data_IF_020289116949
#
_entry.id   IF_020289116949
#
_cell.length_a   1.000
_cell.length_b   1.000
_cell.length_c   1.000
_cell.angle_alpha   90.00
_cell.angle_beta   90.00
_cell.angle_gamma   90.00
#
_symmetry.space_group_name_H-M   'P 1'
#
loop_
_entity.id
_entity.type
_entity.pdbx_description
1 polymer ?
#
# COMPACT_ATOMS: atom_id res chain seq x y z
N UNK A 1 -16.21 -31.21 -75.66
CA UNK A 1 -14.85 -31.13 -74.80
C UNK A 1 -14.48 -29.84 -74.61
N UNK A 2 -14.10 -29.28 -73.13
CA UNK A 2 -14.88 -30.04 -71.52
C UNK A 2 -15.04 -28.44 -71.22
N UNK A 3 -15.66 -28.55 -69.83
CA UNK A 3 -16.37 -26.75 -69.27
C UNK A 3 -15.11 -26.49 -68.76
N UNK A 4 -15.23 -25.17 -68.54
CA UNK A 4 -14.72 -24.79 -66.75
C UNK A 4 -15.06 -24.24 -66.05
N UNK A 5 -15.83 -24.50 -64.87
CA UNK A 5 -16.44 -24.45 -63.90
C UNK A 5 -15.52 -22.95 -62.97
N UNK A 6 -16.34 -22.09 -62.74
CA UNK A 6 -15.68 -21.40 -61.56
C UNK A 6 -16.12 -21.04 -60.45
N UNK A 7 -15.56 -21.78 -59.17
CA UNK A 7 -15.94 -21.94 -58.29
C UNK A 7 -16.12 -20.36 -57.33
N UNK A 8 -16.31 -19.94 -56.18
CA UNK A 8 -16.43 -18.90 -55.29
C UNK A 8 -15.66 -19.18 -54.17
N UNK A 9 -14.38 -18.23 -53.84
CA UNK A 9 -13.46 -18.67 -52.92
C UNK A 9 -14.13 -18.49 -51.44
N UNK A 10 -13.90 -19.02 -50.64
CA UNK A 10 -14.63 -19.46 -48.78
C UNK A 10 -13.54 -18.12 -48.45
N UNK A 11 -13.94 -16.73 -47.97
CA UNK A 11 -12.93 -16.28 -46.81
C UNK A 11 -13.33 -17.02 -45.61
N UNK A 12 -12.03 -17.47 -45.14
CA UNK A 12 -11.91 -18.52 -43.87
C UNK A 12 -11.78 -16.88 -42.79
N UNK A 13 -12.73 -16.42 -42.14
CA UNK A 13 -12.09 -15.21 -41.14
C UNK A 13 -11.21 -16.24 -39.73
N UNK A 14 -10.46 -15.82 -39.92
CA UNK A 14 -9.62 -16.57 -38.69
C UNK A 14 -9.95 -15.88 -37.13
N UNK A 15 -10.89 -16.52 -35.93
CA UNK A 15 -11.38 -15.35 -34.84
C UNK A 15 -9.95 -15.64 -34.25
N UNK A 16 -9.46 -15.05 -33.65
CA UNK A 16 -7.87 -14.59 -32.49
C UNK A 16 -8.90 -14.56 -31.38
N UNK A 17 -8.98 -15.83 -30.73
CA UNK A 17 -9.64 -15.82 -29.49
C UNK A 17 -8.27 -15.24 -28.30
N UNK A 18 -8.42 -14.36 -28.01
CA UNK A 18 -7.36 -14.15 -26.64
C UNK A 18 -6.98 -14.78 -25.71
N UNK A 19 -6.35 -15.24 -25.32
CA UNK A 19 -5.81 -16.20 -24.20
C UNK A 19 -5.33 -15.29 -23.13
N UNK A 20 -6.70 -14.98 -22.28
CA UNK A 20 -6.06 -13.89 -21.68
C UNK A 20 -5.22 -14.64 -20.49
N UNK A 21 -3.72 -14.70 -20.22
CA UNK A 21 -3.26 -15.79 -19.08
C UNK A 21 -3.81 -14.72 -17.96
N UNK A 22 -3.86 -15.86 -16.97
CA UNK A 22 -4.23 -15.09 -15.50
C UNK A 22 -3.25 -14.36 -14.73
N UNK A 23 -3.43 -12.93 -14.59
CA UNK A 23 -2.97 -12.11 -14.08
C UNK A 23 -2.76 -12.56 -12.49
N UNK A 24 -1.41 -12.68 -12.13
CA UNK A 24 -1.27 -12.83 -10.59
C UNK A 24 -1.81 -11.67 -9.78
N UNK A 25 -3.13 -11.85 -8.99
CA UNK A 25 -3.74 -10.73 -8.51
C UNK A 25 -2.90 -10.49 -7.70
N UNK A 26 -2.62 -8.99 -7.61
CA UNK A 26 -1.59 -8.25 -6.37
C UNK A 26 -2.31 -7.69 -5.65
N UNK A 27 -3.45 -7.36 -4.96
CA UNK A 27 -4.21 -7.15 -4.19
C UNK A 27 -5.02 -8.47 -3.62
N UNK A 28 -4.49 -9.58 -2.54
CA UNK A 28 -5.55 -10.62 -2.25
C UNK A 28 -5.32 -11.07 -1.05
N UNK A 29 -6.70 -11.15 -0.14
CA UNK A 29 -6.55 -11.62 1.42
C UNK A 29 -6.07 -12.78 1.80
N UNK A 30 -5.64 -12.77 3.26
CA UNK A 30 -4.71 -14.07 3.46
C UNK A 30 -6.08 -14.86 4.46
N UNK A 31 -7.05 -14.32 4.66
CA UNK A 31 -8.79 -14.71 5.38
C UNK A 31 -8.48 -14.88 6.61
N UNK A 32 -7.54 -14.16 6.88
CA UNK A 32 -7.23 -14.03 8.75
C UNK A 32 -7.97 -12.62 9.35
N UNK A 33 -8.28 -11.65 8.74
CA UNK A 33 -8.91 -10.78 9.19
C UNK A 33 -10.80 -10.57 8.66
N UNK A 34 -10.90 -11.77 7.77
CA UNK A 34 -12.59 -11.17 7.20
C UNK A 34 -12.41 -10.05 5.79
N UNK A 35 -11.52 -9.84 5.53
CA UNK A 35 -10.83 -8.85 4.19
C UNK A 35 -11.45 -9.42 2.60
N UNK A 36 -12.60 -8.31 2.84
CA UNK A 36 -12.85 -8.76 0.94
C UNK A 36 -12.46 -7.88 0.05
N UNK A 37 -11.89 -8.80 -1.19
CA UNK A 37 -11.13 -7.48 -2.09
C UNK A 37 -11.65 -7.87 -3.30
N UNK A 38 -12.38 -6.92 -3.74
CA UNK A 38 -13.05 -6.94 -5.05
C UNK A 38 -12.33 -6.22 -6.49
N UNK A 39 -11.52 -7.33 -6.80
CA UNK A 39 -10.63 -6.53 -8.03
C UNK A 39 -11.92 -6.20 -8.93
N UNK A 40 -11.47 -4.83 -10.41
CA UNK A 40 -12.51 -4.31 -10.87
C UNK A 40 -11.06 -4.03 -11.93
N UNK A 41 -10.47 -4.96 -12.78
CA UNK A 41 -8.73 -4.74 -13.44
C UNK A 41 -7.46 -4.51 -12.38
N UNK A 42 -7.49 -3.14 -12.72
CA UNK A 42 -5.99 -2.93 -11.36
C UNK A 42 -7.00 -2.05 -10.54
N UNK A 43 -8.46 -2.16 -10.18
CA UNK A 43 -8.79 -1.44 -8.78
C UNK A 43 -9.46 -2.56 -7.76
N UNK A 44 -9.19 -2.29 -6.85
CA UNK A 44 -9.14 -3.15 -5.54
C UNK A 44 -9.82 -2.58 -4.65
N UNK A 45 -11.13 -2.87 -4.55
CA UNK A 45 -12.34 -2.34 -3.37
C UNK A 45 -11.60 -3.53 -2.56
N UNK A 46 -11.42 -3.08 -0.85
CA UNK A 46 -11.27 -3.64 0.27
C UNK A 46 -12.59 -2.97 1.02
N UNK A 47 -13.31 -4.54 1.34
CA UNK A 47 -14.25 -4.03 2.13
C UNK A 47 -14.26 -4.98 3.08
N UNK A 48 -14.63 -4.98 4.14
CA UNK A 48 -15.05 -5.56 5.70
C UNK A 48 -13.84 -5.09 6.66
N UNK A 49 -13.30 -6.72 7.19
CA UNK A 49 -11.97 -6.48 7.94
C UNK A 49 -12.10 -6.76 9.09
N UNK A 50 -11.97 -7.05 10.29
CA UNK A 50 -11.79 -7.12 11.57
C UNK A 50 -12.12 -5.79 12.25
N UNK A 51 -13.23 -4.99 12.78
CA UNK A 51 -12.75 -3.81 13.37
C UNK A 51 -13.29 -4.81 14.95
N UNK A 52 -12.23 -3.40 15.73
CA UNK A 52 -12.49 -3.50 17.16
C UNK A 52 -12.28 -1.91 17.41
N UNK A 53 -13.70 -1.05 18.01
CA UNK A 53 -13.78 0.03 18.25
C UNK A 53 -13.44 0.99 16.79
N UNK A 54 -12.46 1.92 17.14
CA UNK A 54 -11.92 2.83 15.99
C UNK A 54 -11.07 1.90 14.93
N UNK A 55 -10.53 1.22 15.37
CA UNK A 55 -9.67 0.35 14.71
C UNK A 55 -9.90 -0.56 13.56
N UNK A 56 -9.75 -0.73 12.66
CA UNK A 56 -10.06 -1.75 11.01
C UNK A 56 -8.87 -2.56 10.68
N UNK A 57 -9.03 -3.94 11.15
CA UNK A 57 -7.67 -4.81 10.66
C UNK A 57 -7.79 -5.41 9.25
N UNK A 58 -7.18 -5.35 8.42
CA UNK A 58 -7.09 -6.13 7.44
C UNK A 58 -5.83 -6.76 7.17
N UNK A 59 -5.51 -7.87 6.38
CA UNK A 59 -4.37 -8.88 6.32
C UNK A 59 -4.46 -9.35 4.74
N UNK A 60 -3.74 -9.31 3.72
CA UNK A 60 -3.42 -9.53 2.64
C UNK A 60 -2.49 -10.70 2.77
N UNK A 61 -2.59 -11.48 1.60
CA UNK A 61 -1.29 -12.42 1.42
C UNK A 61 -0.50 -11.54 0.74
N UNK A 62 -1.19 -10.77 -0.64
CA UNK A 62 -0.33 -10.06 -1.38
C UNK A 62 -0.92 -8.30 -1.85
N UNK A 63 -0.41 -7.68 -1.51
CA UNK A 63 -0.66 -6.09 -1.36
C UNK A 63 0.42 -4.82 -2.46
N UNK A 64 0.34 -5.31 -3.71
CA UNK A 64 0.51 -4.18 -4.77
C UNK A 64 -0.09 -3.47 -5.42
N UNK A 65 -0.10 -2.65 -6.18
CA UNK A 65 -0.87 -1.55 -6.67
C UNK A 65 -0.21 -1.15 -7.70
N UNK A 66 -0.56 -1.60 -9.06
CA UNK A 66 -0.29 -1.18 -10.60
C UNK A 66 -0.52 0.32 -10.95
N UNK A 67 0.23 0.82 -11.92
CA UNK A 67 0.00 1.88 -12.36
C UNK A 67 -1.03 2.17 -12.81
N UNK A 68 -1.90 2.82 -12.50
CA UNK A 68 -3.10 3.74 -12.90
C UNK A 68 -4.35 2.86 -12.36
N UNK A 69 -4.21 1.75 -11.17
CA UNK A 69 -4.35 1.22 -10.44
C UNK A 69 -4.85 1.91 -9.09
N UNK A 70 -5.80 1.52 -7.73
CA UNK A 70 -5.90 1.76 -6.64
C UNK A 70 -6.44 0.99 -5.84
N UNK A 71 -5.92 0.91 -4.65
CA UNK A 71 -6.69 0.45 -3.22
C UNK A 71 -7.11 1.56 -2.64
N UNK A 72 -9.03 1.12 -2.68
CA UNK A 72 -9.75 1.71 -1.92
C UNK A 72 -10.38 0.98 -1.04
N UNK A 73 -9.85 1.24 0.19
CA UNK A 73 -11.03 1.38 1.65
C UNK A 73 -11.85 1.57 1.69
N UNK A 74 -13.05 1.01 1.36
CA UNK A 74 -14.51 1.52 1.90
C UNK A 74 -14.75 1.29 3.64
N UNK A 75 -14.21 2.01 4.15
CA UNK A 75 -14.38 2.30 5.91
C UNK A 75 -15.18 2.82 6.30
N UNK A 76 -16.00 3.27 7.67
CA UNK A 76 -16.97 3.75 7.61
C UNK A 76 -16.06 4.94 8.28
N UNK A 77 -16.79 5.97 8.61
CA UNK A 77 -15.88 7.62 8.86
C UNK A 77 -15.38 7.35 10.44
N UNK A 78 -15.89 6.78 11.37
CA UNK A 78 -15.86 6.17 13.21
C UNK A 78 -14.59 5.51 12.61
N UNK A 79 -14.30 4.91 11.89
CA UNK A 79 -12.60 4.15 11.55
C UNK A 79 -12.15 5.12 12.16
N UNK A 80 -10.94 5.17 13.10
CA UNK A 80 -9.44 5.89 13.63
C UNK A 80 -8.41 5.77 12.41
N UNK A 81 -8.42 3.74 12.71
CA UNK A 81 -7.12 3.27 11.87
C UNK A 81 -7.24 2.39 11.16
N UNK A 82 -6.99 2.25 10.06
CA UNK A 82 -6.86 0.95 9.49
C UNK A 82 -5.36 0.95 9.18
N UNK A 83 -5.39 -0.39 10.03
CA UNK A 83 -4.10 -1.53 10.12
C UNK A 83 -3.88 -2.78 9.29
N UNK A 84 -2.97 -2.79 8.27
CA UNK A 84 -2.71 -3.45 7.51
C UNK A 84 -1.76 -4.53 7.69
N UNK A 85 -1.96 -5.81 7.39
CA UNK A 85 -0.60 -6.51 7.17
C UNK A 85 -0.43 -7.57 6.26
N UNK A 86 0.72 -7.11 5.55
CA UNK A 86 1.33 -8.22 4.45
C UNK A 86 1.82 -9.82 5.06
N UNK A 87 1.28 -10.84 4.84
CA UNK A 87 1.89 -12.15 4.82
C UNK A 87 1.81 -13.22 3.70
N UNK A 88 2.01 -12.43 2.44
CA UNK A 88 2.69 -13.48 1.41
C UNK A 88 4.46 -13.82 1.56
N UNK A 89 5.24 -13.16 1.84
CA UNK A 89 6.44 -12.78 1.81
C UNK A 89 7.18 -11.98 0.68
N UNK A 90 6.47 -11.60 -0.40
CA UNK A 90 6.59 -10.95 -1.60
C UNK A 90 6.93 -9.30 -1.17
N UNK A 91 7.28 -8.93 -1.79
CA UNK A 91 7.47 -7.25 -1.43
C UNK A 91 6.11 -6.35 -2.53
N UNK A 92 5.82 -5.27 -1.51
CA UNK A 92 4.69 -4.65 -1.75
C UNK A 92 5.41 -3.65 -3.00
N UNK A 93 5.02 -3.65 -3.83
CA UNK A 93 5.22 -2.80 -5.19
C UNK A 93 3.56 -2.00 -5.44
N UNK A 94 3.98 -0.28 -4.67
CA UNK A 94 2.87 0.66 -4.71
C UNK A 94 3.49 1.69 -6.02
N UNK A 95 2.71 1.44 -6.76
CA UNK A 95 2.64 2.30 -7.75
C UNK A 95 1.49 3.00 -8.54
N UNK A 96 0.24 2.63 -7.60
CA UNK A 96 -0.92 3.47 -7.74
C UNK A 96 -1.42 3.92 -6.73
N UNK A 97 -2.36 4.42 -6.49
CA UNK A 97 -3.38 4.85 -5.61
C UNK A 97 -3.76 4.20 -4.35
N UNK A 98 -3.29 4.58 -3.21
CA UNK A 98 -4.34 3.95 -1.51
C UNK A 98 -5.12 5.33 -1.45
N UNK A 99 -6.52 4.70 -1.28
CA UNK A 99 -7.45 5.68 -0.58
C UNK A 99 -8.10 4.86 0.22
N UNK A 100 -8.76 5.81 1.09
CA UNK A 100 -9.22 5.53 2.19
C UNK A 100 -10.24 6.46 2.65
N UNK A 101 -11.75 6.20 2.88
CA UNK A 101 -12.75 7.42 3.19
C UNK A 101 -12.04 8.26 4.69
N UNK A 102 -13.06 9.16 4.39
CA UNK A 102 -12.99 9.75 5.81
C UNK A 102 -11.65 10.41 6.63
N UNK A 103 -11.32 10.21 7.99
CA UNK A 103 -9.94 11.07 7.94
C UNK A 103 -9.12 9.85 9.18
N UNK A 104 -9.29 8.91 8.39
CA UNK A 104 -8.61 7.19 9.04
C UNK A 104 -7.02 7.49 8.30
N UNK A 105 -5.89 7.78 10.00
CA UNK A 105 -5.34 7.06 9.37
C UNK A 105 -4.76 5.74 8.60
N UNK A 106 -3.63 5.17 8.13
CA UNK A 106 -3.54 4.14 7.29
C UNK A 106 -1.79 3.35 7.77
N UNK A 107 -2.24 2.18 8.10
CA UNK A 107 -0.50 1.51 8.66
C UNK A 107 -0.52 0.54 7.66
N UNK A 108 0.53 0.66 6.93
CA UNK A 108 0.71 -0.76 6.31
C UNK A 108 2.27 -1.42 6.44
N UNK A 109 2.01 -2.88 7.01
CA UNK A 109 3.21 -3.34 7.35
C UNK A 109 3.55 -4.40 6.79
N UNK A 110 4.70 -4.66 5.86
CA UNK A 110 5.47 -5.69 5.07
C UNK A 110 6.79 -6.13 5.46
N UNK A 111 6.80 -7.24 5.93
CA UNK A 111 8.34 -7.81 6.54
C UNK A 111 9.32 -7.46 5.25
N UNK A 112 8.58 -8.14 4.13
CA UNK A 112 9.21 -8.47 2.60
C UNK A 112 9.90 -7.51 1.97
N UNK A 113 9.56 -5.78 2.65
CA UNK A 113 9.85 -4.75 2.07
C UNK A 113 8.57 -3.86 1.33
N UNK A 114 8.97 -3.11 0.97
CA UNK A 114 8.20 -1.90 0.39
C UNK A 114 8.37 -1.35 -0.90
N UNK A 115 7.84 -0.88 -1.86
CA UNK A 115 9.08 -0.04 -2.62
C UNK A 115 7.31 0.52 -3.37
N UNK A 116 8.08 2.18 -3.06
CA UNK A 116 6.64 3.20 -3.64
C UNK A 116 7.45 3.82 -5.17
N UNK A 117 6.53 3.25 -6.39
CA UNK A 117 6.92 3.82 -7.42
C UNK A 117 6.69 5.22 -7.55
N UNK A 118 7.23 5.75 -9.00
CA UNK A 118 6.75 6.86 -9.31
C UNK A 118 5.45 7.69 -9.72
N UNK A 119 4.56 6.54 -9.52
CA UNK A 119 3.15 6.81 -9.35
C UNK A 119 2.21 6.51 -8.02
N UNK A 120 3.48 6.37 -7.41
CA UNK A 120 2.51 6.05 -6.15
C UNK A 120 2.14 7.64 -5.39
N UNK A 121 1.01 6.82 -5.23
CA UNK A 121 0.06 8.65 -4.35
C UNK A 121 -0.98 7.94 -3.37
N UNK A 122 -1.22 8.32 -2.23
CA UNK A 122 -2.14 8.34 -1.06
C UNK A 122 -3.48 9.21 -1.35
N UNK A 123 -4.39 8.77 -1.00
CA UNK A 123 -5.98 9.41 -1.10
C UNK A 123 -6.36 9.40 0.42
N UNK A 124 -5.58 10.00 1.16
CA UNK A 124 -6.44 9.64 3.12
C UNK A 124 -6.54 10.77 3.96
N UNK A 125 -7.19 10.50 4.20
CA UNK A 125 -7.68 11.92 5.11
C UNK A 125 -6.99 11.58 6.75
N UNK A 126 -6.32 10.95 6.75
CA UNK A 126 -5.05 10.84 7.99
C UNK A 126 -3.70 10.53 7.65
N UNK A 127 -3.07 10.24 8.53
CA UNK A 127 -1.49 10.16 8.65
C UNK A 127 -1.11 8.64 8.17
N UNK A 128 0.14 8.07 6.88
CA UNK A 128 0.33 7.14 6.72
C UNK A 128 1.46 6.79 6.95
N UNK A 129 1.20 5.23 7.86
CA UNK A 129 2.66 4.66 7.92
C UNK A 129 3.17 3.83 7.12
N UNK A 130 4.15 3.27 6.43
CA UNK A 130 4.50 2.36 6.08
C UNK A 130 5.68 1.72 6.89
N UNK A 131 5.61 0.61 6.97
CA UNK A 131 6.54 -0.21 7.74
C UNK A 131 7.24 -1.59 7.29
N UNK A 132 8.24 -1.93 7.53
CA UNK A 132 8.96 -3.40 7.15
C UNK A 132 8.69 -4.27 8.58
N UNK A 133 8.26 -3.70 9.91
CA UNK A 133 7.66 -4.44 10.93
C UNK A 133 6.93 -5.66 10.70
N UNK A 134 8.03 -6.77 11.50
CA UNK A 134 6.95 -8.07 11.33
C UNK A 134 5.60 -8.05 12.29
N UNK A 135 5.48 -6.81 12.88
CA UNK A 135 4.38 -6.93 13.60
C UNK A 135 3.86 -5.19 14.21
N UNK A 136 2.78 -5.09 14.92
CA UNK A 136 2.34 -3.82 15.51
C UNK A 136 1.70 -4.13 16.82
N UNK A 137 2.42 -3.67 17.90
CA UNK A 137 2.06 -4.36 19.22
C UNK A 137 1.13 -3.19 19.84
N UNK A 138 -0.02 -3.49 19.90
CA UNK A 138 -1.08 -2.62 21.26
C UNK A 138 -0.40 -2.60 22.75
N UNK A 139 -1.54 -1.65 23.07
CA UNK A 139 -1.32 -1.61 24.78
C UNK A 139 -1.37 -2.72 25.95
N UNK A 140 -2.85 -2.81 25.49
CA UNK A 140 -3.03 -4.65 25.61
C UNK A 140 -2.46 -5.89 25.30
N UNK A 141 -1.54 -5.61 25.03
CA UNK A 141 0.00 -6.97 24.60
C UNK A 141 -0.64 -7.73 23.24
N UNK A 142 -1.56 -7.02 22.65
CA UNK A 142 -2.43 -7.98 21.80
C UNK A 142 -1.05 -7.45 20.49
N UNK A 143 -0.27 -8.87 19.94
CA UNK A 143 -0.01 -8.42 18.44
C UNK A 143 -0.23 -8.84 17.15
N UNK A 144 -0.71 -8.03 16.01
CA UNK A 144 -1.28 -8.11 14.66
C UNK A 144 0.49 -8.20 14.17
N UNK A 145 0.78 -9.35 13.70
CA UNK A 145 2.09 -10.10 12.90
C UNK A 145 1.68 -10.32 12.08
N UNK A 146 2.70 -9.80 10.89
CA UNK A 146 2.83 -10.37 9.69
C UNK A 146 3.33 -11.47 9.26
N UNK A 147 4.06 -12.31 10.41
CA UNK A 147 5.15 -13.33 10.13
C UNK A 147 4.22 -14.36 11.00
N UNK A 148 3.44 -14.26 12.15
CA UNK A 148 2.79 -15.29 12.66
C UNK A 148 1.28 -15.01 12.66
N UNK A 149 0.46 -15.13 11.96
CA UNK A 149 -1.03 -13.96 11.31
C UNK A 149 -1.89 -15.18 11.99
N UNK A 150 -2.58 -14.96 12.81
CA UNK A 150 -3.77 -15.49 13.89
C UNK A 150 -5.19 -14.29 13.08
N UNK A 151 -6.30 -15.85 13.03
CA UNK A 151 -7.63 -15.54 12.31
C UNK A 151 -8.42 -14.44 12.74
N UNK A 152 -8.10 -13.99 14.45
CA UNK A 152 -8.87 -13.20 15.40
C UNK A 152 -7.98 -12.78 16.40
N UNK A 153 -8.29 -11.23 16.41
CA UNK A 153 -8.13 -10.35 17.47
C UNK A 153 -8.96 -10.45 18.50
N UNK A 154 -7.91 -11.03 20.11
CA UNK A 154 -9.12 -11.29 21.11
C UNK A 154 -9.69 -9.99 21.34
N UNK A 155 -8.65 -8.72 21.49
CA UNK A 155 -9.63 -7.15 21.32
C UNK A 155 -8.57 -6.42 21.35
N UNK A 156 -8.49 -5.33 20.02
CA UNK A 156 -7.87 -4.50 19.79
C UNK A 156 -8.44 -2.88 19.50
N UNK A 157 -9.28 -2.63 20.69
CA UNK A 157 -9.41 -1.25 20.74
C UNK A 157 -8.56 -0.53 21.21
N UNK A 158 -7.46 -1.01 21.74
CA UNK A 158 -6.42 -0.35 22.25
C UNK A 158 -5.36 0.88 21.39
N UNK A 159 -4.91 1.40 21.92
CA UNK A 159 -3.64 2.14 20.73
C UNK A 159 -2.35 1.57 20.31
N UNK A 160 -2.03 1.45 18.84
CA UNK A 160 -0.69 1.61 18.81
C UNK A 160 0.45 1.45 19.42
N UNK A 161 0.85 0.57 20.24
CA UNK A 161 2.13 1.25 21.54
C UNK A 161 3.78 1.02 20.39
N UNK A 162 3.97 0.63 19.28
CA UNK A 162 5.16 0.24 18.40
C UNK A 162 4.97 -0.84 17.48
N UNK A 163 6.24 -0.31 17.22
CA UNK A 163 6.48 -1.84 15.73
C UNK A 163 7.81 -2.81 16.58
N UNK A 164 7.57 -4.18 15.83
CA UNK A 164 8.30 -5.30 16.16
C UNK A 164 9.00 -5.29 15.10
N UNK A 165 10.23 -4.60 14.96
CA UNK A 165 11.17 -4.93 13.62
C UNK A 165 11.03 -6.25 13.17
N UNK A 166 11.39 -7.22 14.50
CA UNK A 166 11.91 -8.17 14.30
C UNK A 166 13.47 -8.41 13.31
N UNK A 167 13.63 -9.84 12.42
CA UNK A 167 14.72 -10.04 11.88
C UNK A 167 14.44 -10.15 9.94
N UNK A 168 13.11 -10.44 9.79
CA UNK A 168 13.09 -10.77 8.62
C UNK A 168 12.97 -8.97 7.94
N UNK A 169 12.90 -7.90 8.80
CA UNK A 169 12.52 -6.87 7.93
C UNK A 169 13.41 -6.47 6.90
N UNK A 170 13.00 -6.42 5.53
CA UNK A 170 13.56 -5.83 4.36
C UNK A 170 13.62 -4.34 4.36
N UNK A 171 13.78 -3.51 2.91
CA UNK A 171 14.07 -2.45 2.72
C UNK A 171 12.73 -1.76 2.78
N UNK A 172 12.03 -0.22 2.61
CA UNK A 172 11.98 0.97 2.00
C UNK A 172 12.25 2.13 0.41
N UNK A 173 11.89 1.38 -0.38
CA UNK A 173 12.47 2.19 -1.11
C UNK A 173 11.25 2.76 -1.86
N UNK A 174 11.59 4.45 -2.37
CA UNK A 174 10.85 5.30 -3.12
C UNK A 174 11.51 5.59 -3.98
N UNK A 175 10.85 5.83 -5.03
CA UNK A 175 11.17 6.02 -6.51
C UNK A 175 10.78 7.59 -6.91
N UNK A 176 9.47 8.20 -6.23
CA UNK A 176 9.10 8.75 -6.53
C UNK A 176 9.22 10.49 -6.52
N UNK A 177 9.39 11.28 -7.05
CA UNK A 177 9.95 12.71 -7.06
C UNK A 177 9.19 13.33 -5.68
N UNK A 178 9.71 13.79 -5.10
CA UNK A 178 9.77 14.47 -3.77
C UNK A 178 9.27 16.08 -3.95
N UNK A 179 9.29 16.93 -3.22
CA UNK A 179 9.34 18.19 -3.36
C UNK A 179 10.83 18.68 -3.87
N UNK A 180 11.01 18.96 -5.12
CA UNK A 180 12.06 19.95 -5.90
C UNK A 180 12.09 21.42 -5.32
N UNK A 181 13.02 21.53 -4.25
CA UNK A 181 13.38 22.51 -4.16
C UNK A 181 14.41 23.44 -4.51
N UNK A 182 13.27 24.43 -5.33
CA UNK A 182 13.82 25.51 -6.01
C UNK A 182 14.40 26.81 -4.98
N UNK A 183 15.64 26.96 -4.81
CA UNK A 183 15.77 27.74 -4.67
C UNK A 183 17.32 28.87 -4.60
N UNK A 184 17.59 29.27 -5.32
CA UNK A 184 19.37 29.92 -5.03
C UNK A 184 19.43 30.86 -4.17
N UNK A 185 20.29 31.40 -3.48
CA UNK A 185 20.63 32.44 -2.59
C UNK A 185 20.01 33.25 -2.18
N UNK A 186 19.19 33.71 -1.22
CA UNK A 186 18.08 34.55 -0.99
C UNK A 186 16.75 34.88 -1.69
N UNK A 187 16.47 33.86 -3.05
CA UNK A 187 15.00 33.73 -3.34
C UNK A 187 13.86 32.86 -2.12
N UNK A 188 12.56 33.25 -2.36
CA UNK A 188 11.42 31.95 -1.28
C UNK A 188 11.62 30.96 -1.84
N UNK A 189 11.69 29.69 -1.26
CA UNK A 189 11.76 28.45 -1.79
C UNK A 189 10.61 28.12 -2.06
N UNK A 190 10.39 28.08 -3.43
CA UNK A 190 9.25 27.77 -4.51
C UNK A 190 9.28 26.23 -4.39
N UNK A 191 8.09 25.65 -4.05
CA UNK A 191 7.34 24.09 -3.87
C UNK A 191 6.94 24.05 -5.58
N UNK A 192 7.63 23.92 -6.68
CA UNK A 192 6.98 23.25 -7.89
C UNK A 192 6.34 21.64 -7.81
N UNK A 193 5.45 21.55 -7.59
CA UNK A 193 4.36 20.00 -7.56
C UNK A 193 4.10 19.81 -8.92
N UNK A 194 4.96 19.12 -9.79
CA UNK A 194 4.43 18.90 -11.28
C UNK A 194 4.11 17.44 -11.52
N UNK A 195 4.43 16.30 -10.40
CA UNK A 195 4.35 15.00 -10.28
C UNK A 195 3.35 14.69 -9.18
N UNK A 196 2.62 12.96 -9.29
CA UNK A 196 2.03 12.43 -8.53
C UNK A 196 3.13 12.11 -7.73
N UNK A 197 2.98 12.60 -6.02
CA UNK A 197 3.77 12.57 -5.04
C UNK A 197 3.23 11.85 -4.36
N UNK A 198 4.29 11.16 -3.02
CA UNK A 198 3.54 10.31 -1.91
C UNK A 198 3.72 12.00 -1.30
N UNK A 199 2.50 11.93 -0.43
CA UNK A 199 2.15 13.06 0.32
C UNK A 199 0.83 12.82 0.74
N UNK A 200 0.66 13.22 1.86
CA UNK A 200 -0.74 13.52 2.92
C UNK A 200 -1.28 14.85 3.21
N UNK A 201 -2.57 15.17 3.41
CA UNK A 201 -3.16 16.83 3.35
C UNK A 201 -1.96 17.57 4.70
N UNK A 202 -2.34 18.76 4.82
CA UNK A 202 -1.57 19.93 5.33
C UNK A 202 -2.15 19.12 6.85
N UNK A 203 -0.80 18.80 8.17
CA UNK A 203 -1.05 18.83 9.05
C UNK A 203 -1.34 17.21 9.46
N UNK A 204 -0.73 16.74 9.05
CA UNK A 204 -0.68 14.67 8.49
C UNK A 204 0.48 14.87 8.17
N UNK A 205 0.99 13.63 8.66
CA UNK A 205 2.35 12.74 8.70
C UNK A 205 2.65 11.64 7.85
N UNK A 206 3.47 11.46 7.06
CA UNK A 206 4.37 9.95 6.42
C UNK A 206 5.36 9.62 7.37
N UNK A 207 5.26 8.59 7.95
CA UNK A 207 6.50 7.88 8.48
C UNK A 207 6.82 6.29 7.78
N UNK A 208 7.91 6.34 7.55
CA UNK A 208 8.69 5.40 6.92
C UNK A 208 9.54 4.76 7.65
N UNK A 209 8.75 3.29 7.83
CA UNK A 209 10.18 2.63 9.52
C UNK A 209 10.36 1.11 8.39
N UNK A 210 11.80 1.29 8.28
CA UNK A 210 12.45 -0.11 7.41
C UNK A 210 13.39 -0.13 8.18
N UNK A 211 14.55 -1.55 7.89
CA UNK A 211 15.78 -2.32 8.01
C UNK A 211 16.75 -1.09 7.33
N UNK A 212 16.44 -0.19 6.18
CA UNK A 212 16.84 0.36 4.85
C UNK A 212 15.77 1.11 4.42
N UNK A 213 16.21 2.76 4.33
CA UNK A 213 15.18 3.47 3.89
C UNK A 213 16.04 4.09 2.83
N UNK A 214 15.49 3.61 1.38
CA UNK A 214 16.38 4.17 0.44
C UNK A 214 15.62 5.39 -0.73
N UNK A 215 15.87 6.37 -0.34
CA UNK A 215 15.45 7.40 -1.22
C UNK A 215 16.51 7.84 -2.20
N UNK A 216 15.65 7.97 -3.79
CA UNK A 216 16.75 8.09 -4.95
C UNK A 216 16.57 9.59 -5.21
N UNK A 217 17.72 9.66 -5.16
CA UNK A 217 18.29 11.49 -4.90
C UNK A 217 17.96 12.76 -5.46
N UNK A 218 18.26 13.63 -4.42
CA UNK A 218 17.56 14.96 -5.07
C UNK A 218 16.48 15.34 -4.48
N UNK A 219 15.65 14.56 -3.09
CA UNK A 219 14.22 14.49 -3.22
C UNK A 219 13.66 14.23 -2.36
N UNK A 220 13.15 14.99 -1.23
CA UNK A 220 12.69 15.18 -0.40
C UNK A 220 11.35 14.96 -0.20
N UNK A 221 10.60 13.83 0.57
CA UNK A 221 9.37 13.67 1.23
C UNK A 221 8.89 14.95 2.23
N UNK A 222 8.06 15.48 2.12
CA UNK A 222 7.69 16.42 2.76
C UNK A 222 7.34 15.77 4.37
N UNK A 223 7.69 16.43 5.20
CA UNK A 223 7.63 15.64 6.33
C UNK A 223 7.82 14.59 6.35
N UNK A 224 9.06 13.35 6.39
CA UNK A 224 9.62 12.36 6.65
C UNK A 224 9.90 12.65 8.24
N UNK A 225 9.39 11.96 9.48
CA UNK A 225 10.32 11.92 10.58
C UNK A 225 11.47 10.63 10.76
N UNK A 226 12.48 10.51 9.72
CA UNK A 226 13.49 9.74 9.92
C UNK A 226 14.04 9.15 11.43
N UNK A 227 13.63 8.12 11.64
CA UNK A 227 13.64 7.12 12.64
C UNK A 227 14.79 6.14 12.40
N UNK A 228 16.14 6.56 13.01
CA UNK A 228 16.81 5.57 12.85
C UNK A 228 16.98 4.57 14.40
N UNK A 229 16.80 3.13 14.14
CA UNK A 229 16.71 2.08 15.54
C UNK A 229 18.16 2.36 16.44
N UNK A 230 17.90 2.67 17.49
CA UNK A 230 18.41 1.83 18.85
C UNK A 230 17.48 1.61 19.46
N UNK A 231 17.23 0.25 19.41
CA UNK A 231 16.57 -0.46 20.64
C UNK A 231 15.42 0.65 21.35
N UNK A 232 14.28 0.63 21.56
CA UNK A 232 13.14 0.69 22.25
C UNK A 232 12.39 1.37 21.90
N UNK A 233 11.32 2.04 20.93
CA UNK A 233 10.37 2.94 21.01
C UNK A 233 9.26 3.07 22.19
N UNK A 234 9.52 4.16 22.37
CA UNK A 234 8.51 4.69 23.56
C UNK A 234 7.64 5.69 22.92
N UNK A 235 6.00 5.86 22.82
CA UNK A 235 5.06 6.63 22.60
C UNK A 235 5.43 7.39 21.46
N UNK A 236 4.41 7.23 20.52
CA UNK A 236 3.93 8.51 19.43
C UNK A 236 2.53 8.97 20.12
N UNK A 237 2.60 10.07 21.03
CA UNK A 237 1.66 11.00 21.23
C UNK A 237 1.80 12.35 20.82
#
# INVERSE_FOLDING_TARGET
>A
MKGIAFLPGFITSLLITGLALPAFSQVTSDNTTNTTVNPNGNNFDILDGIQKGNNLFHSFKEFSIPTGGSATFNNSTDIVNIINRVTGGNISNINGLIKAEGNANLFLINPAGIVFGENARLDIGGSFLGSTAESILFEDGFEFSAVNPQSQPLLTVSVPLGLQMGQMSGDIKVQGTGHRLIGGGFTPVIRNNTQPTLQVNSGKAIALVGKNLNLQQNKFLTVAELIRNNTTFQSLC
#
